data_IF_246230046240
#
_entry.id   IF_246230046240
#
_cell.length_a   1.000
_cell.length_b   1.000
_cell.length_c   1.000
_cell.angle_alpha   90.00
_cell.angle_beta   90.00
_cell.angle_gamma   90.00
#
_symmetry.space_group_name_H-M   'P 1'
#
loop_
_entity.id
_entity.type
_entity.pdbx_description
1 polymer ?
#
# COMPACT_ATOMS: atom_id res chain seq x y z
N UNK A 1 -8.86 0.11 8.33
CA UNK A 1 -9.72 -0.78 7.95
C UNK A 1 -10.42 -0.53 6.46
N UNK A 2 -10.48 -1.00 5.44
CA UNK A 2 -11.21 -0.58 4.40
C UNK A 2 -12.56 -0.56 4.70
N UNK A 3 -12.83 1.01 4.55
CA UNK A 3 -14.50 1.23 4.83
C UNK A 3 -14.76 2.36 3.19
N UNK A 4 -16.17 1.81 3.05
CA UNK A 4 -16.84 2.64 2.08
C UNK A 4 -17.73 4.13 3.13
N UNK A 5 -17.42 5.04 2.57
CA UNK A 5 -18.44 6.30 2.94
C UNK A 5 -20.08 5.89 3.26
N UNK A 6 -20.23 5.33 2.30
CA UNK A 6 -22.54 5.10 1.99
C UNK A 6 -22.15 3.83 1.65
N UNK A 7 -23.57 3.44 1.57
CA UNK A 7 -24.15 2.68 0.42
C UNK A 7 -23.85 2.80 -0.88
N UNK A 8 -23.80 1.33 -1.22
CA UNK A 8 -23.33 1.05 -3.06
C UNK A 8 -24.51 0.16 -3.12
N UNK A 9 -24.65 0.28 -4.31
CA UNK A 9 -25.66 -0.89 -5.19
C UNK A 9 -26.76 -0.21 -5.88
N UNK A 10 -28.09 -0.99 -5.53
CA UNK A 10 -29.25 -0.74 -5.49
C UNK A 10 -30.18 0.16 -5.13
N UNK A 11 -30.73 1.00 -5.95
CA UNK A 11 -31.26 2.24 -5.50
C UNK A 11 -30.68 3.40 -4.74
N UNK A 12 -29.45 3.48 -4.40
CA UNK A 12 -28.42 4.24 -4.31
C UNK A 12 -27.96 5.42 -5.20
N UNK A 13 -28.66 6.91 -5.27
CA UNK A 13 -28.09 7.87 -5.45
C UNK A 13 -26.62 8.52 -5.27
N UNK A 14 -26.50 9.11 -6.00
CA UNK A 14 -24.81 10.32 -5.68
C UNK A 14 -24.32 9.06 -5.23
N UNK A 15 -23.55 8.31 -6.11
CA UNK A 15 -22.52 7.46 -5.75
C UNK A 15 -20.81 8.22 -5.45
N UNK A 16 -20.34 8.08 -4.32
CA UNK A 16 -18.86 8.02 -4.49
C UNK A 16 -18.20 6.56 -5.44
N UNK A 17 -17.53 7.43 -6.44
CA UNK A 17 -16.94 6.79 -7.49
C UNK A 17 -15.64 6.05 -6.78
N UNK A 18 -14.97 6.10 -5.76
CA UNK A 18 -14.06 5.55 -5.46
C UNK A 18 -14.65 4.67 -4.71
N UNK A 19 -15.78 4.77 -4.04
CA UNK A 19 -16.16 3.50 -3.16
C UNK A 19 -16.94 2.43 -4.16
N UNK A 20 -17.27 2.63 -4.85
CA UNK A 20 -17.71 1.72 -6.56
C UNK A 20 -16.72 1.14 -6.47
N UNK A 21 -15.70 1.88 -6.79
CA UNK A 21 -14.36 1.09 -7.23
C UNK A 21 -14.02 -0.37 -6.70
N UNK A 22 -13.87 0.35 -4.92
CA UNK A 22 -13.48 -0.72 -4.42
C UNK A 22 -14.76 -1.67 -4.07
N UNK A 23 -15.79 -1.66 -3.51
CA UNK A 23 -16.61 -2.76 -4.08
C UNK A 23 -16.61 -3.68 -5.19
N UNK A 24 -16.39 -2.77 -6.59
CA UNK A 24 -16.34 -3.60 -7.73
C UNK A 24 -15.20 -4.48 -7.76
N UNK A 25 -13.65 -4.02 -7.27
CA UNK A 25 -12.88 -4.60 -7.48
C UNK A 25 -12.80 -6.39 -6.00
N UNK A 26 -13.23 -5.67 -4.67
CA UNK A 26 -13.75 -6.91 -3.90
C UNK A 26 -14.73 -7.62 -4.68
N UNK A 27 -15.59 -7.47 -5.34
CA UNK A 27 -16.37 -8.73 -5.47
C UNK A 27 -15.74 -9.16 -6.49
N UNK A 28 -14.82 -8.80 -7.99
CA UNK A 28 -13.90 -9.42 -9.00
C UNK A 28 -13.41 -10.37 -8.07
N UNK A 29 -12.81 -10.46 -6.58
CA UNK A 29 -11.58 -11.37 -5.98
C UNK A 29 -12.80 -12.18 -5.26
N UNK A 30 -13.66 -11.99 -5.03
CA UNK A 30 -14.85 -13.14 -4.78
C UNK A 30 -15.47 -13.62 -5.80
N UNK A 31 -15.71 -13.79 -7.17
CA UNK A 31 -15.76 -14.15 -8.61
C UNK A 31 -15.53 -15.40 -8.34
N UNK A 32 -16.31 -16.22 -9.07
CA UNK A 32 -15.99 -17.94 -9.55
C UNK A 32 -15.05 -17.98 -10.66
N UNK A 33 -13.95 -18.48 -10.87
CA UNK A 33 -13.16 -18.49 -12.23
C UNK A 33 -13.77 -18.54 -13.19
N UNK A 34 -14.68 -19.27 -13.42
CA UNK A 34 -15.46 -19.46 -14.52
C UNK A 34 -16.42 -18.27 -14.87
N UNK A 35 -16.76 -17.28 -14.38
CA UNK A 35 -17.26 -15.84 -14.48
C UNK A 35 -15.91 -15.27 -15.01
N UNK A 36 -16.72 -14.50 -15.80
CA UNK A 36 -15.69 -13.09 -16.43
C UNK A 36 -16.16 -11.71 -15.49
N UNK A 37 -15.00 -11.08 -15.25
CA UNK A 37 -14.59 -10.33 -14.06
C UNK A 37 -15.88 -8.93 -14.43
N UNK A 38 -16.35 -8.12 -13.69
CA UNK A 38 -17.06 -6.89 -13.75
C UNK A 38 -15.73 -5.80 -13.91
N UNK A 39 -16.26 -4.49 -14.78
CA UNK A 39 -15.21 -3.51 -15.11
C UNK A 39 -15.41 -2.95 -13.73
N UNK A 40 -13.91 -2.36 -13.13
CA UNK A 40 -13.70 -1.54 -12.00
C UNK A 40 -13.69 -0.01 -12.49
N UNK A 41 -14.86 0.60 -12.86
CA UNK A 41 -14.51 1.47 -13.64
C UNK A 41 -15.84 2.69 -12.71
N UNK A 42 -16.00 1.86 -11.40
CA UNK A 42 -16.53 3.51 -10.70
C UNK A 42 -18.13 3.63 -11.06
N UNK A 43 -18.73 2.87 -11.81
CA UNK A 43 -20.27 2.91 -12.34
C UNK A 43 -20.89 1.41 -11.90
N UNK A 44 -22.18 2.03 -11.10
CA UNK A 44 -22.97 0.68 -10.62
C UNK A 44 -24.40 0.70 -11.39
N UNK A 45 -23.57 -0.13 -12.72
CA UNK A 45 -24.54 -0.69 -13.67
C UNK A 45 -24.61 -1.77 -13.09
N UNK A 46 -26.32 -2.71 -14.32
CA UNK A 46 -26.44 -3.78 -14.35
C UNK A 46 -25.61 -5.24 -13.97
N UNK A 47 -24.37 -4.78 -14.38
CA UNK A 47 -23.04 -5.94 -14.23
C UNK A 47 -22.43 -6.06 -13.08
N UNK A 48 -22.70 -4.87 -12.10
CA UNK A 48 -22.38 -4.59 -11.03
C UNK A 48 -23.25 -4.98 -9.78
N UNK A 49 -25.00 -4.55 -10.01
CA UNK A 49 -25.57 -4.84 -9.21
C UNK A 49 -25.96 -6.86 -8.81
N UNK A 50 -25.97 -7.09 -10.98
CA UNK A 50 -25.88 -8.73 -10.43
C UNK A 50 -24.66 -9.30 -9.59
N UNK A 51 -23.53 -8.82 -9.91
CA UNK A 51 -22.45 -9.35 -9.30
C UNK A 51 -22.44 -9.19 -7.84
N UNK A 52 -23.26 -8.36 -7.00
CA UNK A 52 -23.25 -8.27 -5.72
C UNK A 52 -24.65 -9.27 -5.23
N UNK A 53 -25.36 -9.56 -6.22
CA UNK A 53 -26.41 -9.89 -5.39
C UNK A 53 -25.98 -11.77 -5.98
N UNK A 54 -25.31 -12.29 -6.60
CA UNK A 54 -24.45 -13.43 -6.74
C UNK A 54 -23.56 -13.57 -5.64
N UNK A 55 -23.03 -12.35 -5.07
CA UNK A 55 -22.01 -12.37 -3.97
C UNK A 55 -22.81 -12.90 -2.73
N UNK A 56 -24.01 -11.55 -2.62
CA UNK A 56 -24.63 -11.94 -1.42
C UNK A 56 -25.50 -13.51 -1.35
N UNK A 57 -25.57 -13.86 -2.30
CA UNK A 57 -26.35 -15.48 -2.53
C UNK A 57 -25.71 -16.42 -1.74
N UNK A 58 -24.70 -16.31 -2.49
CA UNK A 58 -23.47 -17.47 -2.39
C UNK A 58 -22.19 -17.24 -1.32
N UNK A 59 -21.86 -16.53 -0.79
CA UNK A 59 -21.01 -15.68 0.66
C UNK A 59 -21.76 -15.30 1.55
N UNK A 60 -22.51 -14.91 1.81
CA UNK A 60 -23.09 -13.89 2.22
C UNK A 60 -24.69 -14.90 2.59
N UNK A 61 -25.05 -15.91 1.86
CA UNK A 61 -25.86 -16.83 2.35
C UNK A 61 -27.79 -15.78 2.21
N UNK A 62 -27.65 -14.64 2.11
CA UNK A 62 -29.14 -14.12 1.93
C UNK A 62 -29.76 -15.35 1.11
N UNK A 63 -30.84 -15.25 1.14
CA UNK A 63 -32.11 -15.67 0.52
C UNK A 63 -32.66 -15.10 -0.16
N UNK A 64 -32.48 -13.55 0.25
CA UNK A 64 -33.60 -12.60 -0.63
C UNK A 64 -31.98 -11.76 -0.72
N UNK A 65 -31.28 -11.56 -1.79
CA UNK A 65 -30.46 -11.43 -2.11
C UNK A 65 -30.86 -9.72 -2.44
N UNK A 66 -30.41 -8.36 -2.16
CA UNK A 66 -30.75 -6.98 -2.46
C UNK A 66 -29.80 -6.23 -3.31
N UNK A 67 -29.32 -6.89 -3.14
CA UNK A 67 -27.70 -5.75 -4.69
C UNK A 67 -27.25 -4.68 -4.05
N UNK A 68 -27.43 -4.46 -2.68
CA UNK A 68 -26.85 -2.91 -1.84
C UNK A 68 -25.81 -3.88 -0.84
N UNK A 69 -24.86 -2.84 -0.74
CA UNK A 69 -23.79 -2.67 -0.35
C UNK A 69 -23.55 -2.10 0.97
N UNK A 70 -24.16 -1.82 2.28
CA UNK A 70 -23.53 -0.56 3.14
C UNK A 70 -22.60 -0.67 4.04
N UNK A 71 -22.07 0.73 4.47
CA UNK A 71 -21.07 0.63 5.34
C UNK A 71 -20.89 -0.01 6.64
N UNK A 72 -19.75 -0.98 6.60
CA UNK A 72 -19.60 -1.47 7.78
C UNK A 72 -20.86 -2.88 8.05
N UNK A 73 -22.08 -2.64 7.03
CA UNK A 73 -22.68 -4.02 6.67
C UNK A 73 -22.09 -5.57 6.44
N UNK A 74 -23.12 -6.53 6.20
CA UNK A 74 -22.49 -7.56 6.69
C UNK A 74 -21.61 -8.15 5.32
N UNK A 75 -22.82 -7.88 4.12
CA UNK A 75 -21.99 -7.64 2.59
C UNK A 75 -20.70 -7.39 3.00
N UNK A 76 -20.72 -5.90 3.18
CA UNK A 76 -19.19 -5.13 3.33
C UNK A 76 -18.27 -5.76 4.25
N UNK A 77 -18.28 -6.51 5.03
CA UNK A 77 -17.29 -7.56 6.04
C UNK A 77 -16.56 -8.85 5.25
N UNK A 78 -18.09 -9.11 5.03
CA UNK A 78 -17.89 -10.27 3.83
C UNK A 78 -17.24 -10.32 2.50
N UNK A 79 -17.21 -9.25 1.74
CA UNK A 79 -16.29 -8.60 0.79
C UNK A 79 -14.83 -8.77 1.41
N UNK A 80 -14.74 -7.73 2.46
CA UNK A 80 -13.60 -7.54 2.97
C UNK A 80 -12.85 -8.77 3.96
N UNK A 81 -13.12 -9.48 4.22
CA UNK A 81 -12.69 -10.74 4.94
C UNK A 81 -12.37 -11.63 3.51
N UNK A 82 -11.24 -11.65 3.37
CA UNK A 82 -10.51 -11.97 2.18
C UNK A 82 -10.06 -14.00 2.52
N UNK A 83 -11.16 -14.40 3.26
CA UNK A 83 -10.48 -15.60 4.24
C UNK A 83 -11.46 -16.87 3.52
N UNK A 84 -11.78 -16.94 2.33
CA UNK A 84 -13.00 -17.87 2.01
C UNK A 84 -12.29 -17.94 0.54
N UNK A 85 -11.36 -18.98 -0.01
CA UNK A 85 -11.50 -19.44 -1.04
C UNK A 85 -12.12 -20.61 -0.68
N UNK A 86 -12.72 -21.60 -1.54
CA UNK A 86 -12.94 -22.80 -1.38
C UNK A 86 -12.23 -23.69 -1.45
N UNK A 87 -12.18 -24.91 -0.24
CA UNK A 87 -11.38 -25.93 -0.40
C UNK A 87 -10.90 -26.46 -1.58
N UNK A 88 -9.65 -26.14 -1.40
CA UNK A 88 -8.40 -26.94 -1.79
C UNK A 88 -7.31 -28.11 -0.41
N UNK A 89 -7.38 -29.37 -1.20
CA UNK A 89 -7.09 -29.95 -0.07
C UNK A 89 -5.59 -30.06 0.47
N UNK A 90 -5.71 -29.60 1.81
CA UNK A 90 -4.18 -30.04 2.94
C UNK A 90 -2.89 -29.66 2.38
N UNK A 91 -2.30 -28.60 2.57
CA UNK A 91 -1.06 -28.60 2.39
C UNK A 91 -0.05 -27.83 3.92
N UNK A 92 0.99 -28.15 4.10
CA UNK A 92 1.15 -28.63 5.95
C UNK A 92 1.49 -26.75 6.04
N UNK A 93 1.64 -26.71 7.28
CA UNK A 93 1.77 -25.38 8.59
C UNK A 93 2.76 -25.18 8.38
N UNK A 94 2.82 -23.38 7.97
CA UNK A 94 3.59 -22.46 7.17
C UNK A 94 3.51 -21.34 6.66
N UNK A 95 2.18 -20.67 6.93
CA UNK A 95 1.89 -19.92 5.99
C UNK A 95 2.55 -18.26 6.32
N UNK A 96 2.66 -18.21 5.42
CA UNK A 96 3.55 -16.31 5.02
C UNK A 96 2.86 -15.52 5.31
N UNK A 97 3.25 -14.69 6.24
CA UNK A 97 2.28 -13.67 5.92
C UNK A 97 3.21 -11.99 5.78
N UNK A 98 2.44 -11.09 5.13
CA UNK A 98 3.11 -9.76 5.34
C UNK A 98 2.07 -8.86 5.73
N UNK A 99 2.28 -7.65 6.63
CA UNK A 99 1.71 -7.16 7.67
C UNK A 99 2.28 -5.40 7.36
N UNK A 100 1.65 -4.44 7.57
CA UNK A 100 1.98 -3.29 7.93
C UNK A 100 2.42 -3.32 9.64
N UNK A 101 3.54 -2.07 9.73
CA UNK A 101 3.66 -1.96 10.69
C UNK A 101 2.71 -1.20 11.93
N UNK A 102 2.41 -1.66 13.31
CA UNK A 102 1.76 -1.18 13.70
C UNK A 102 1.56 0.10 13.95
N UNK A 103 2.11 0.60 13.79
CA UNK A 103 2.66 2.65 13.88
C UNK A 103 2.94 2.90 12.65
N UNK A 104 2.81 2.18 11.43
CA UNK A 104 1.95 2.61 10.12
C UNK A 104 0.87 3.44 10.33
N UNK A 105 0.43 4.66 9.67
CA UNK A 105 -0.78 5.12 9.42
C UNK A 105 -1.56 4.84 8.44
N UNK A 106 -3.27 4.94 9.33
CA UNK A 106 -3.96 3.75 7.75
C UNK A 106 -4.03 4.20 6.68
N UNK A 107 -3.71 5.97 6.76
CA UNK A 107 -4.05 6.29 5.15
C UNK A 107 -2.31 6.17 4.44
N UNK A 108 -1.35 6.08 5.10
CA UNK A 108 -0.36 4.99 4.27
C UNK A 108 -0.29 3.62 3.75
N UNK A 109 -1.43 2.70 4.19
CA UNK A 109 -1.76 1.50 4.06
C UNK A 109 -2.37 0.78 2.63
N UNK A 110 -2.16 1.63 1.70
CA UNK A 110 -2.60 2.10 0.28
C UNK A 110 -1.56 1.04 -0.71
N UNK A 111 -1.07 -0.23 -0.34
CA UNK A 111 -0.57 -0.57 -1.20
C UNK A 111 -1.15 -1.71 -2.12
N UNK A 112 -1.01 -1.91 -3.94
CA UNK A 112 -2.27 -2.44 -3.50
C UNK A 112 -1.64 -4.24 -3.69
N UNK A 113 -3.10 -5.06 -4.01
CA UNK A 113 -2.90 -5.90 -3.73
C UNK A 113 -2.33 -6.72 -4.34
N UNK A 114 -1.96 -6.75 -5.58
CA UNK A 114 -0.85 -7.21 -6.46
C UNK A 114 0.85 -7.30 -5.87
N UNK A 115 0.82 -5.89 -5.32
CA UNK A 115 1.89 -5.68 -4.91
C UNK A 115 2.49 -5.97 -3.67
N UNK A 116 1.53 -6.20 -2.85
CA UNK A 116 1.52 -6.98 -1.46
C UNK A 116 1.65 -8.67 -1.75
N UNK A 117 0.85 -8.99 -2.57
CA UNK A 117 1.04 -10.73 -2.77
C UNK A 117 2.43 -10.61 -3.69
N UNK A 118 3.11 -10.35 -4.38
CA UNK A 118 4.67 -10.05 -4.98
C UNK A 118 5.47 -9.90 -3.51
N UNK A 119 5.29 -9.71 -2.40
CA UNK A 119 6.15 -9.40 -1.08
C UNK A 119 5.78 -10.65 -0.45
N UNK A 120 4.80 -11.19 -0.47
CA UNK A 120 4.37 -12.65 0.07
C UNK A 120 4.90 -13.43 -0.14
N UNK A 121 4.66 -13.78 -1.67
CA UNK A 121 5.48 -15.04 -2.60
C UNK A 121 6.69 -14.66 -2.44
N UNK A 122 7.80 -13.82 -2.25
CA UNK A 122 8.87 -13.14 -2.25
C UNK A 122 9.38 -13.45 -0.27
N UNK A 123 8.93 -13.57 0.30
CA UNK A 123 8.67 -13.98 1.45
C UNK A 123 8.62 -15.69 2.03
N UNK A 124 7.82 -15.93 1.23
CA UNK A 124 7.75 -17.09 1.10
C UNK A 124 8.68 -18.27 0.34
N UNK A 125 9.57 -17.47 -1.01
CA UNK A 125 10.38 -18.07 -1.68
C UNK A 125 11.86 -18.14 -0.57
N UNK A 126 11.70 -17.37 0.31
CA UNK A 126 12.88 -17.18 1.31
C UNK A 126 12.10 -18.13 2.52
N UNK A 127 11.40 -18.67 2.37
CA UNK A 127 11.16 -19.48 3.83
C UNK A 127 10.68 -18.73 5.07
N UNK A 128 10.68 -17.50 4.90
CA UNK A 128 10.57 -16.59 5.72
C UNK A 128 8.58 -16.52 6.26
N UNK A 129 8.25 -16.86 7.85
CA UNK A 129 7.09 -16.83 8.02
C UNK A 129 6.39 -15.36 8.08
N UNK A 130 7.48 -14.38 8.26
CA UNK A 130 6.50 -12.83 8.49
C UNK A 130 6.91 -11.80 7.70
N UNK A 131 6.73 -10.95 7.04
CA UNK A 131 7.42 -9.80 6.09
C UNK A 131 6.47 -8.42 6.76
N UNK A 132 7.35 -7.74 7.27
CA UNK A 132 6.66 -6.14 7.76
C UNK A 132 7.53 -5.08 6.71
N UNK A 133 5.70 -4.41 6.11
CA UNK A 133 6.13 -3.27 5.77
C UNK A 133 6.35 -1.81 6.50
N UNK A 134 7.10 -1.40 6.33
CA UNK A 134 8.03 -0.19 7.54
C UNK A 134 6.95 1.08 6.49
N UNK A 135 7.08 1.55 5.72
CA UNK A 135 7.12 2.68 4.96
C UNK A 135 6.09 2.16 3.14
N UNK A 136 5.61 3.16 2.82
CA UNK A 136 4.91 3.07 1.64
C UNK A 136 4.65 4.46 0.99
N UNK A 137 3.51 5.15 0.88
CA UNK A 137 3.45 6.68 0.51
C UNK A 137 3.65 7.54 1.78
N UNK A 138 3.98 8.75 1.35
CA UNK A 138 4.59 9.91 2.38
C UNK A 138 3.62 10.99 2.11
N UNK A 139 3.18 11.82 2.61
CA UNK A 139 2.30 12.99 1.92
C UNK A 139 3.66 14.31 2.22
N UNK A 140 3.63 15.44 1.33
CA UNK A 140 4.18 16.68 1.50
C UNK A 140 4.21 16.82 3.25
N UNK A 141 3.57 16.78 3.69
CA UNK A 141 3.33 17.56 5.66
C UNK A 141 4.20 16.17 6.46
N UNK A 142 3.63 15.24 6.12
CA UNK A 142 4.52 14.10 6.80
C UNK A 142 6.30 13.88 6.24
N UNK A 143 6.47 14.32 5.38
CA UNK A 143 7.95 14.82 4.91
C UNK A 143 8.72 15.83 5.59
N UNK A 144 8.07 16.55 5.38
CA UNK A 144 8.37 18.07 6.37
C UNK A 144 8.48 17.89 7.51
N UNK A 145 7.57 17.21 8.45
CA UNK A 145 7.35 16.76 9.84
C UNK A 145 8.69 16.24 9.93
N UNK A 146 8.88 15.07 9.59
CA UNK A 146 10.37 14.19 9.65
C UNK A 146 11.95 15.25 9.02
N UNK A 147 11.99 16.19 8.31
CA UNK A 147 12.78 17.08 7.59
C UNK A 147 13.27 18.20 8.72
N UNK A 148 11.93 18.86 9.21
CA UNK A 148 11.86 19.68 10.23
C UNK A 148 12.38 19.32 11.32
N UNK A 149 11.88 18.17 12.04
CA UNK A 149 12.63 17.54 13.48
C UNK A 149 14.29 17.51 13.24
N UNK A 150 14.65 16.51 12.28
CA UNK A 150 16.26 15.96 12.66
C UNK A 150 17.10 17.51 11.73
N UNK A 151 16.49 19.03 11.20
CA UNK A 151 16.85 20.00 10.56
C UNK A 151 17.26 20.66 12.25
N UNK A 152 16.03 20.71 13.36
CA UNK A 152 16.27 21.07 14.42
C UNK A 152 17.60 20.45 14.89
N UNK A 153 17.68 19.66 15.00
CA UNK A 153 18.30 18.28 15.87
C UNK A 153 20.32 18.41 14.86
N UNK A 154 20.10 18.47 13.69
CA UNK A 154 21.52 18.51 13.35
C UNK A 154 21.51 18.59 11.91
N UNK A 155 21.30 20.26 11.23
CA UNK A 155 20.69 20.97 9.58
C UNK A 155 22.08 20.24 9.06
N UNK A 156 23.51 20.42 9.50
CA UNK A 156 24.73 20.46 8.51
C UNK A 156 24.56 18.67 8.18
N UNK A 157 24.20 18.01 9.26
CA UNK A 157 24.06 16.61 8.73
C UNK A 157 22.62 16.63 7.67
N UNK A 158 22.08 17.12 7.87
CA UNK A 158 20.61 17.26 6.79
C UNK A 158 21.00 17.32 5.46
N UNK A 159 21.78 18.13 5.68
CA UNK A 159 22.53 18.71 3.90
C UNK A 159 23.32 17.72 3.59
N UNK A 160 23.89 16.90 3.87
CA UNK A 160 24.49 15.65 3.53
C UNK A 160 23.99 14.55 3.27
N UNK A 161 22.86 14.57 3.74
CA UNK A 161 22.01 12.98 3.57
C UNK A 161 20.86 13.70 2.15
N UNK A 162 20.66 15.19 1.99
CA UNK A 162 19.64 15.34 1.29
C UNK A 162 20.37 15.36 -0.28
N UNK A 163 19.63 15.73 -1.49
CA UNK A 163 20.61 16.05 -2.40
C UNK A 163 19.33 17.44 -3.44
N UNK A 164 19.91 18.53 -4.24
CA UNK A 164 19.56 19.66 -4.57
C UNK A 164 17.93 19.80 -3.96
N UNK A 165 17.15 18.85 -4.24
CA UNK A 165 15.52 19.17 -4.07
C UNK A 165 15.48 18.63 -2.12
N UNK A 166 15.89 18.15 -1.73
CA UNK A 166 15.90 18.33 -0.06
C UNK A 166 16.31 19.28 0.43
N UNK A 167 18.15 20.40 -0.15
CA UNK A 167 18.64 20.88 0.32
C UNK A 167 17.59 22.56 -0.20
N UNK A 168 16.60 22.47 -0.97
CA UNK A 168 16.41 23.34 -1.29
C UNK A 168 15.00 23.77 -0.47
N UNK A 169 14.41 22.44 0.48
CA UNK A 169 13.41 22.56 1.66
C UNK A 169 14.19 22.89 2.84
N UNK A 170 15.34 22.21 3.23
CA UNK A 170 16.42 22.40 4.17
C UNK A 170 16.60 24.16 4.29
N UNK A 171 16.80 24.35 3.36
CA UNK A 171 17.02 26.12 3.43
C UNK A 171 15.77 27.34 3.31
N UNK A 172 14.24 26.58 2.94
CA UNK A 172 13.33 27.05 3.47
C UNK A 172 13.35 27.05 4.80
N UNK A 173 14.04 25.56 5.81
CA UNK A 173 13.83 25.62 7.38
C UNK A 173 15.25 26.84 7.83
N UNK A 174 16.17 26.88 7.69
CA UNK A 174 17.24 27.65 7.66
C UNK A 174 16.57 28.85 7.71
N UNK A 175 16.23 29.57 6.82
CA UNK A 175 15.96 31.11 6.63
C UNK A 175 14.70 31.47 7.65
N UNK A 176 13.91 30.30 7.73
CA UNK A 176 12.72 31.00 8.77
C UNK A 176 12.72 29.86 10.27
N UNK A 177 13.58 29.45 10.20
CA UNK A 177 13.78 28.65 11.80
C UNK A 177 13.51 29.44 13.25
N UNK A 178 13.29 31.21 12.77
CA UNK A 178 13.11 31.50 14.01
C UNK A 178 11.40 32.26 13.69
N UNK A 179 10.92 32.10 13.19
CA UNK A 179 9.40 32.18 12.92
C UNK A 179 8.63 30.56 13.84
N UNK A 180 7.50 31.16 13.89
CA UNK A 180 6.70 29.95 14.69
C UNK A 180 6.71 28.16 13.89
N UNK A 181 6.67 27.29 14.55
CA UNK A 181 6.82 26.24 13.87
C UNK A 181 6.30 25.88 12.25
N UNK A 182 4.77 26.18 12.90
CA UNK A 182 3.49 25.92 12.23
C UNK A 182 3.69 26.92 10.54
N UNK A 183 4.16 28.29 10.70
CA UNK A 183 4.55 28.72 9.77
C UNK A 183 5.66 28.17 8.63
N UNK A 184 7.07 27.73 9.36
CA UNK A 184 7.73 27.22 8.83
C UNK A 184 7.83 25.91 8.29
N UNK A 185 7.24 25.09 8.62
CA UNK A 185 6.38 23.90 8.21
C UNK A 185 5.35 24.15 7.23
N UNK A 186 4.60 25.26 7.19
CA UNK A 186 3.63 25.46 6.04
C UNK A 186 4.53 25.89 5.17
N UNK A 187 5.52 26.86 5.11
CA UNK A 187 6.45 27.38 4.31
C UNK A 187 7.42 25.54 3.35
N UNK A 188 8.16 25.24 4.43
CA UNK A 188 8.49 23.97 3.58
C UNK A 188 7.89 23.05 3.20
N UNK A 189 6.32 22.80 2.99
CA UNK A 189 5.01 22.00 2.35
C UNK A 189 5.24 22.84 1.25
N UNK A 190 4.90 24.13 1.13
CA UNK A 190 4.77 25.12 0.02
C UNK A 190 6.10 24.51 -0.96
N UNK A 191 6.95 24.39 -0.45
CA UNK A 191 8.42 23.93 -1.21
C UNK A 191 8.20 22.67 -1.46
N UNK A 192 8.06 21.42 -1.17
CA UNK A 192 7.75 20.22 -1.45
C UNK A 192 6.70 20.13 -2.51
N UNK A 193 5.83 20.96 -2.25
CA UNK A 193 4.33 21.00 -3.12
C UNK A 193 5.00 21.44 -4.29
N UNK A 194 5.64 22.73 -4.57
CA UNK A 194 6.23 23.27 -5.89
C UNK A 194 6.71 22.21 -6.14
N UNK A 195 8.02 21.73 -5.87
CA UNK A 195 9.18 20.49 -6.38
C UNK A 195 8.45 19.73 -6.96
N UNK A 196 6.84 18.80 -6.22
CA UNK A 196 6.62 17.97 -6.86
C UNK A 196 5.80 18.35 -8.10
N UNK A 197 5.26 19.51 -8.49
CA UNK A 197 4.83 20.16 -9.57
C UNK A 197 5.48 19.89 -10.91
N UNK A 198 6.53 20.28 -10.40
CA UNK A 198 7.62 20.21 -11.42
C UNK A 198 8.30 18.63 -11.49
N UNK A 199 7.80 17.48 -11.03
CA UNK A 199 8.34 16.28 -10.96
C UNK A 199 9.73 15.74 -10.21
N UNK A 200 10.16 16.94 -9.32
CA UNK A 200 10.79 16.88 -8.89
C UNK A 200 10.63 16.72 -7.00
N UNK A 201 11.11 15.35 -6.75
CA UNK A 201 11.40 15.06 -5.54
C UNK A 201 12.06 15.11 -4.67
N UNK A 202 11.58 15.18 -2.83
CA UNK A 202 12.69 15.05 -2.44
C UNK A 202 12.88 13.94 -1.64
N UNK A 203 12.17 13.01 -1.51
CA UNK A 203 12.34 11.69 -1.65
C UNK A 203 11.10 10.75 -1.72
N UNK A 204 12.15 9.68 -2.27
CA UNK A 204 11.48 8.45 -2.71
C UNK A 204 9.45 7.74 -2.43
N UNK A 205 9.66 8.24 -1.50
CA UNK A 205 8.45 7.93 -0.44
C UNK A 205 7.35 8.94 -1.32
N UNK A 206 7.39 10.10 -1.45
CA UNK A 206 6.38 11.35 -1.38
C UNK A 206 5.94 11.58 -2.58
N UNK A 207 4.86 11.44 -2.88
CA UNK A 207 4.29 11.40 -4.44
C UNK A 207 2.58 11.52 -3.88
N UNK A 208 1.56 11.56 -4.71
CA UNK A 208 0.18 11.65 -4.49
C UNK A 208 -0.19 10.00 -4.61
N UNK A 209 -1.64 10.21 -4.32
CA UNK A 209 -2.18 8.97 -4.05
C UNK A 209 -2.74 8.44 -5.38
N UNK A 210 -2.42 9.08 -6.62
CA UNK A 210 -2.62 8.88 -7.65
C UNK A 210 -1.63 8.01 -8.76
N UNK A 211 -0.50 8.98 -8.24
CA UNK A 211 0.87 8.45 -8.91
C UNK A 211 1.60 7.03 -8.26
N UNK A 212 1.10 6.86 -6.84
CA UNK A 212 1.10 5.50 -6.12
C UNK A 212 0.67 4.80 -6.62
N UNK A 213 -0.59 4.68 -7.16
CA UNK A 213 -0.97 3.71 -7.83
C UNK A 213 -0.67 3.13 -9.24
N UNK A 214 0.00 3.75 -9.80
CA UNK A 214 0.75 3.56 -10.69
C UNK A 214 1.87 2.95 -10.47
N UNK A 215 2.11 2.85 -9.45
CA UNK A 215 4.62 2.19 -9.09
C UNK A 215 4.10 2.69 -7.62
N UNK A 216 3.90 1.50 -6.62
CA UNK A 216 3.75 1.16 -5.16
C UNK A 216 4.98 1.54 -4.75
N UNK A 217 6.05 1.87 -4.25
CA UNK A 217 7.19 2.25 -3.38
C UNK A 217 7.21 1.72 -1.98
N UNK A 218 7.82 0.90 -1.71
CA UNK A 218 7.93 0.43 -0.11
C UNK A 218 9.04 -0.35 0.35
N UNK A 219 8.87 0.14 1.15
CA UNK A 219 10.22 -0.19 2.15
C UNK A 219 9.84 -1.78 3.34
N UNK A 220 10.51 -2.86 2.95
CA UNK A 220 9.82 -3.91 3.95
C UNK A 220 11.19 -3.85 5.23
N UNK A 221 11.20 -3.64 6.40
CA UNK A 221 12.07 -2.90 7.21
C UNK A 221 12.33 -4.44 7.70
N UNK A 222 14.22 -4.49 7.94
CA UNK A 222 14.85 -5.86 8.51
C UNK A 222 14.48 -6.24 9.83
N UNK A 223 14.53 -4.84 11.09
CA UNK A 223 14.60 -5.49 11.94
C UNK A 223 12.84 -5.34 12.35
N UNK A 224 12.05 -4.78 12.14
CA UNK A 224 10.75 -5.37 12.28
C UNK A 224 10.46 -6.93 11.47
N UNK A 225 10.72 -6.82 10.69
CA UNK A 225 11.01 -8.35 9.95
C UNK A 225 10.92 -9.53 10.83
N UNK A 226 12.48 -9.52 11.57
CA UNK A 226 13.38 -10.06 12.42
C UNK A 226 12.44 -10.38 13.69
N UNK A 227 11.81 -9.45 14.29
CA UNK A 227 11.47 -9.14 15.28
C UNK A 227 10.17 -10.06 14.86
N UNK A 228 9.24 -9.66 13.67
CA UNK A 228 7.79 -10.88 13.69
C UNK A 228 7.92 -12.14 13.08
N UNK A 229 9.21 -12.38 12.60
CA UNK A 229 9.36 -13.89 11.80
C UNK A 229 10.09 -14.67 12.76
N UNK A 230 11.01 -14.20 13.90
CA UNK A 230 11.80 -15.19 14.53
C UNK A 230 12.93 -15.92 14.03
N UNK A 231 12.64 -17.21 14.22
CA UNK A 231 13.41 -18.15 13.66
C UNK A 231 13.57 -18.46 12.09
N UNK A 232 12.39 -17.93 11.63
CA UNK A 232 12.44 -17.76 9.96
C UNK A 232 13.46 -17.11 9.36
N UNK A 233 13.59 -16.18 10.43
CA UNK A 233 14.44 -14.79 9.42
C UNK A 233 15.70 -15.34 9.06
N UNK A 234 15.72 -14.95 7.97
CA UNK A 234 16.97 -15.03 7.57
C UNK A 234 17.48 -14.04 6.05
N UNK A 235 18.26 -12.99 6.85
CA UNK A 235 18.36 -11.69 5.43
C UNK A 235 19.19 -12.00 4.43
N UNK A 236 19.88 -13.10 4.08
CA UNK A 236 20.55 -13.30 2.96
C UNK A 236 19.60 -13.84 1.47
N UNK A 237 18.71 -14.97 2.73
CA UNK A 237 17.73 -15.42 1.73
C UNK A 237 16.38 -14.55 1.27
N UNK A 238 16.14 -13.77 2.14
CA UNK A 238 15.43 -12.81 1.92
C UNK A 238 15.82 -11.85 1.00
N UNK A 239 16.57 -11.12 0.85
CA UNK A 239 17.81 -10.52 0.12
C UNK A 239 18.00 -11.31 -1.42
N UNK A 240 18.12 -12.23 -1.39
CA UNK A 240 18.14 -13.15 -2.77
C UNK A 240 17.21 -13.18 -3.62
N UNK A 241 15.85 -13.24 -2.95
CA UNK A 241 14.48 -13.84 -2.99
C UNK A 241 14.17 -12.24 -3.52
N UNK A 242 14.49 -11.56 -2.86
CA UNK A 242 13.72 -10.38 -3.51
C UNK A 242 14.73 -9.71 -5.38
N UNK A 243 16.54 -10.38 -5.14
CA UNK A 243 17.03 -9.77 -6.11
C UNK A 243 16.67 -11.10 -7.02
N UNK A 244 15.96 -12.18 -7.03
CA UNK A 244 15.28 -12.88 -7.72
C UNK A 244 14.29 -12.43 -8.54
N UNK A 245 13.23 -11.60 -7.41
CA UNK A 245 11.70 -11.32 -7.58
C UNK A 245 11.85 -10.01 -8.88
N UNK A 246 13.24 -9.63 -9.01
CA UNK A 246 13.57 -8.16 -9.95
C UNK A 246 13.98 -8.92 -10.83
N UNK A 247 14.86 -9.99 -11.13
CA UNK A 247 15.61 -10.31 -12.58
C UNK A 247 14.11 -10.77 -12.84
N UNK A 248 13.51 -11.51 -12.47
CA UNK A 248 12.32 -12.46 -12.84
C UNK A 248 11.12 -11.21 -13.39
N UNK A 249 11.19 -9.82 -13.14
CA UNK A 249 10.37 -8.80 -13.61
C UNK A 249 8.70 -8.74 -12.64
N UNK A 250 9.27 -9.18 -11.53
CA UNK A 250 8.08 -9.31 -10.67
C UNK A 250 7.91 -7.81 -9.97
N UNK A 251 9.07 -7.68 -9.73
CA UNK A 251 9.52 -6.09 -8.79
C UNK A 251 10.13 -5.15 -10.30
N UNK A 252 10.10 -4.19 -10.36
CA UNK A 252 10.59 -3.31 -11.40
C UNK A 252 11.74 -2.41 -10.56
N UNK A 253 11.99 -2.42 -9.37
CA UNK A 253 13.23 -2.10 -8.97
C UNK A 253 13.39 -2.29 -6.98
N UNK A 254 14.62 -2.99 -7.20
CA UNK A 254 15.05 -3.07 -6.02
C UNK A 254 16.16 -2.94 -5.67
N UNK A 255 16.16 -1.93 -3.85
CA UNK A 255 17.79 -1.46 -3.59
C UNK A 255 17.60 -2.19 -2.31
N UNK A 256 18.87 -2.94 -2.23
CA UNK A 256 19.67 -3.47 -0.83
C UNK A 256 20.23 -2.29 0.40
N UNK A 257 18.51 -1.58 0.82
CA UNK A 257 19.67 -0.42 2.20
C UNK A 257 19.29 -1.41 3.41
N UNK A 258 20.10 -2.55 3.49
CA UNK A 258 19.92 -3.98 4.74
C UNK A 258 21.18 -3.23 5.28
N UNK A 259 22.40 -2.45 4.50
CA UNK A 259 23.23 -1.64 5.40
C UNK A 259 23.63 -0.51 5.70
N UNK A 260 22.53 0.44 5.33
CA UNK A 260 22.05 1.98 5.63
C UNK A 260 21.50 2.24 6.86
N UNK A 261 21.42 3.34 7.35
CA UNK A 261 20.49 3.74 8.19
C UNK A 261 19.39 3.53 8.55
N UNK A 262 18.60 3.08 7.60
CA UNK A 262 17.15 3.07 7.33
C UNK A 262 16.82 1.43 7.45
N UNK A 263 18.07 0.53 7.02
CA UNK A 263 17.93 -0.74 7.04
C UNK A 263 16.62 -1.76 6.63
N UNK A 264 16.50 -1.88 5.56
CA UNK A 264 15.19 -1.86 4.88
C UNK A 264 15.81 -2.81 3.46
N UNK A 265 14.66 -3.54 2.79
CA UNK A 265 14.41 -3.75 1.47
C UNK A 265 13.61 -2.83 0.81
N UNK A 266 14.37 -1.63 0.17
CA UNK A 266 13.47 -0.82 -0.74
C UNK A 266 12.55 -1.42 -2.09
N UNK A 267 11.61 -1.51 -2.25
CA UNK A 267 11.01 -2.03 -3.85
C UNK A 267 9.92 -0.98 -4.34
N UNK A 268 10.25 -0.81 -5.67
CA UNK A 268 9.42 -0.53 -6.15
C UNK A 268 8.57 -1.55 -7.42
N UNK A 269 7.05 -1.92 -7.46
CA UNK A 269 6.39 -2.37 -8.00
C UNK A 269 5.14 -1.49 -9.04
N UNK A 270 4.66 -2.24 -9.86
CA UNK A 270 3.91 -1.25 -11.06
C UNK A 270 2.79 -3.02 -10.75
N UNK A 271 2.03 -2.25 -10.31
CA UNK A 271 0.40 -3.24 -10.43
C UNK A 271 0.19 -4.21 -11.23
N UNK A 272 0.02 -5.31 -11.57
CA UNK A 272 -0.10 -6.52 -12.63
C UNK A 272 0.70 -6.40 -13.91
N UNK A 273 1.87 -6.05 -13.52
CA UNK A 273 2.93 -5.71 -14.56
C UNK A 273 3.00 -7.32 -14.90
N UNK A 274 2.93 -8.43 -14.20
CA UNK A 274 3.66 -10.07 -14.45
C UNK A 274 2.38 -10.61 -13.38
N UNK A 275 1.74 -11.60 -14.33
CA UNK A 275 0.72 -12.76 -13.30
C UNK A 275 1.66 -13.37 -12.40
N UNK A 276 1.04 -13.15 -11.03
CA UNK A 276 1.73 -14.05 -9.67
C UNK A 276 1.82 -15.79 -10.48
N UNK A 277 2.66 -16.37 -10.19
CA UNK A 277 2.41 -18.13 -9.76
C UNK A 277 1.28 -18.48 -9.17
N UNK A 278 0.74 -19.34 -9.69
CA UNK A 278 -0.73 -20.30 -9.31
C UNK A 278 -0.34 -20.84 -8.49
#
# INVERSE_FOLDING_TARGET
>A
MNSISQPIGRGVSNLNRNDVQLVQRLLNRHRLQTSAAIQEDGLVGPKTIAAIEEFQKRVVRMSMPDGRVDPGGATFRALSNTSTSPVAPSSPAGSTTVVYKDTLSSNERIVDLYCFNVIKMVMENAGCSKGVITSTIRTPEEQVDIMYRNAKTNLAGQYSLYGSNGDAVLKVYEDNKQKPEAEVKRLMVAKVKELLQNNRRVSLHVTTAENYRLKNIIDIGVNSTQAAAGASFNKSKITEAFTKAERDGYINKFIDETHKSNNCWHVEIVPNAKPLPA
#
